data_IF_676901436090
#
_entry.id   IF_676901436090
#
_cell.length_a   1.000
_cell.length_b   1.000
_cell.length_c   1.000
_cell.angle_alpha   90.00
_cell.angle_beta   90.00
_cell.angle_gamma   90.00
#
_symmetry.space_group_name_H-M   'P 1'
#
loop_
_entity.id
_entity.type
_entity.pdbx_description
1 polymer ?
#
# COMPACT_ATOMS: atom_id res chain seq x y z
N UNK A 1 -6.88 -18.68 -5.80
CA UNK A 1 -5.76 -18.55 -5.45
C UNK A 1 -5.88 -16.74 -5.34
N UNK A 2 -5.99 -16.14 -4.10
CA UNK A 2 -6.16 -15.13 -4.06
C UNK A 2 -5.04 -14.22 -4.08
N UNK A 3 -4.47 -13.33 -4.61
CA UNK A 3 -3.50 -12.61 -4.31
C UNK A 3 -3.70 -11.28 -3.68
N UNK A 4 -3.16 -10.62 -2.21
CA UNK A 4 -3.59 -9.51 -1.64
C UNK A 4 -2.48 -8.61 -2.26
N UNK A 5 -1.48 -9.39 -2.21
CA UNK A 5 -0.34 -7.82 -3.13
C UNK A 5 -0.92 -7.69 -4.63
N UNK A 6 -1.03 -8.44 -5.12
CA UNK A 6 -2.18 -7.87 -6.78
C UNK A 6 -3.45 -7.28 -6.87
N UNK A 7 -3.79 -7.67 -5.81
CA UNK A 7 -5.51 -6.59 -5.93
C UNK A 7 -5.15 -5.24 -5.34
N UNK A 8 -4.22 -5.52 -4.30
CA UNK A 8 -4.15 -4.19 -3.63
C UNK A 8 -3.54 -3.18 -5.03
N UNK A 9 -2.10 -3.66 -5.89
CA UNK A 9 -1.78 -3.15 -6.99
C UNK A 9 -2.63 -2.61 -7.96
N UNK A 10 -3.69 -3.35 -8.30
CA UNK A 10 -4.69 -3.15 -9.31
C UNK A 10 -5.62 -1.97 -8.74
N UNK A 11 -5.60 -1.57 -7.77
CA UNK A 11 -6.60 -0.59 -7.30
C UNK A 11 -5.67 0.26 -7.18
N UNK A 12 -4.48 0.73 -6.57
CA UNK A 12 -3.49 1.80 -6.84
C UNK A 12 -3.54 2.16 -8.34
N UNK A 13 -3.25 1.18 -9.18
CA UNK A 13 -3.13 1.84 -10.66
C UNK A 13 -4.43 2.00 -11.20
N UNK A 14 -5.78 2.03 -10.66
CA UNK A 14 -7.03 2.40 -11.35
C UNK A 14 -6.95 3.88 -10.52
N UNK A 15 -6.70 4.11 -10.00
CA UNK A 15 -6.69 5.93 -9.05
C UNK A 15 -6.66 6.85 -10.30
N UNK A 16 -7.69 7.35 -10.20
CA UNK A 16 -7.71 8.65 -11.44
C UNK A 16 -5.97 9.66 -10.81
N UNK A 17 -6.12 9.64 -9.58
CA UNK A 17 -4.72 10.91 -8.93
C UNK A 17 -3.96 9.97 -8.76
N UNK A 18 -2.84 10.36 -8.95
CA UNK A 18 -1.74 9.80 -8.39
C UNK A 18 -0.87 11.00 -7.89
N UNK A 19 -0.61 10.14 -6.41
CA UNK A 19 0.03 11.20 -5.59
C UNK A 19 1.51 10.36 -5.50
N UNK A 20 1.67 11.01 -4.54
CA UNK A 20 3.68 10.78 -3.94
C UNK A 20 3.53 9.81 -3.22
N UNK A 21 1.86 9.72 -2.47
CA UNK A 21 1.49 8.44 -1.45
C UNK A 21 1.11 7.83 -2.25
N UNK A 22 0.28 7.79 -3.15
CA UNK A 22 -0.03 6.55 -3.99
C UNK A 22 1.06 5.95 -4.66
N UNK A 23 2.62 6.54 -5.33
CA UNK A 23 3.78 6.21 -5.75
C UNK A 23 4.00 5.21 -5.08
N UNK A 24 4.94 6.11 -3.67
CA UNK A 24 5.00 5.12 -2.98
C UNK A 24 4.49 4.03 -2.10
N UNK A 25 3.69 4.24 -2.22
CA UNK A 25 2.27 3.04 -1.71
C UNK A 25 2.56 1.67 -2.98
N UNK A 26 2.66 2.34 -3.95
CA UNK A 26 2.68 1.16 -5.35
C UNK A 26 4.36 0.79 -4.94
N UNK A 27 5.22 1.45 -4.59
CA UNK A 27 7.10 0.84 -4.37
C UNK A 27 6.60 -0.29 -3.05
N UNK A 28 5.61 0.25 -2.25
CA UNK A 28 5.90 -0.64 -0.77
C UNK A 28 5.03 -1.96 -1.54
N UNK A 29 4.30 -2.18 -2.09
CA UNK A 29 3.44 -3.45 -2.26
C UNK A 29 3.71 -4.06 -3.22
N UNK A 30 5.18 -3.67 -4.21
CA UNK A 30 5.68 -4.17 -5.22
C UNK A 30 6.85 -4.74 -4.96
N UNK A 31 7.95 -3.79 -3.75
CA UNK A 31 9.31 -4.49 -3.25
C UNK A 31 9.91 -4.77 -2.13
N UNK A 32 8.58 -4.26 -1.11
CA UNK A 32 8.58 -3.89 -0.11
C UNK A 32 7.26 -4.44 0.50
N UNK A 33 6.72 -5.29 -0.11
CA UNK A 33 5.61 -5.87 0.22
C UNK A 33 5.20 -6.83 1.48
N UNK A 34 6.50 -7.66 1.86
CA UNK A 34 6.54 -8.59 2.78
C UNK A 34 6.92 -7.93 4.37
N UNK A 35 7.77 -6.88 3.86
CA UNK A 35 7.75 -5.85 5.48
C UNK A 35 6.81 -5.18 5.58
N UNK A 36 5.86 -4.47 4.93
CA UNK A 36 4.84 -4.06 4.74
C UNK A 36 3.87 -5.22 5.65
N UNK A 37 4.01 -6.39 5.21
CA UNK A 37 2.77 -7.13 6.02
C UNK A 37 3.34 -7.07 6.66
N UNK A 38 4.77 -7.55 7.36
CA UNK A 38 4.87 -7.48 8.91
C UNK A 38 4.88 -6.32 9.72
N UNK A 39 4.30 -5.18 9.31
CA UNK A 39 4.76 -3.80 10.01
C UNK A 39 6.08 -3.64 9.99
N UNK A 40 7.10 -3.70 9.39
CA UNK A 40 8.25 -3.04 9.33
C UNK A 40 8.49 -2.16 8.72
N UNK A 41 7.51 -0.93 9.26
CA UNK A 41 7.58 0.12 8.52
C UNK A 41 9.02 1.07 8.56
N UNK A 42 9.96 0.69 9.78
CA UNK A 42 10.83 1.82 10.01
C UNK A 42 12.11 1.15 8.59
N UNK A 43 11.74 -0.47 8.25
CA UNK A 43 13.05 -0.73 7.67
C UNK A 43 12.59 0.20 6.14
N UNK A 44 11.20 0.01 5.65
CA UNK A 44 10.89 0.53 4.69
C UNK A 44 10.99 2.16 4.35
N UNK A 45 10.71 3.06 5.31
CA UNK A 45 11.52 4.16 5.18
C UNK A 45 13.06 4.44 4.76
N UNK A 46 13.82 3.46 5.83
CA UNK A 46 15.02 3.22 5.58
C UNK A 46 15.41 3.21 3.59
N UNK A 47 14.95 2.38 3.74
CA UNK A 47 14.64 1.47 2.34
C UNK A 47 14.63 2.14 0.93
N UNK A 48 13.98 3.25 1.42
CA UNK A 48 13.18 3.97 0.08
C UNK A 48 13.68 5.64 0.61
N UNK A 49 14.43 5.76 1.73
CA UNK A 49 14.74 7.02 1.72
C UNK A 49 13.67 8.56 2.24
N UNK A 50 12.45 7.66 2.82
CA UNK A 50 11.36 8.51 2.78
C UNK A 50 11.42 8.87 4.02
N UNK A 51 10.90 10.07 4.33
CA UNK A 51 10.40 10.71 6.00
C UNK A 51 9.68 9.76 6.21
N UNK A 52 8.66 10.08 7.36
CA UNK A 52 7.95 9.38 8.18
C UNK A 52 6.47 9.60 7.98
N UNK A 53 6.46 11.29 7.57
CA UNK A 53 4.69 11.47 6.95
C UNK A 53 4.64 11.04 5.53
N UNK A 54 6.23 10.80 4.87
CA UNK A 54 5.70 10.37 3.48
C UNK A 54 5.61 8.98 3.47
N UNK A 55 5.99 8.13 4.99
CA UNK A 55 5.63 6.69 4.38
C UNK A 55 3.91 6.89 5.12
N UNK A 56 3.48 7.76 6.48
CA UNK A 56 2.60 7.50 6.68
C UNK A 56 1.73 8.11 5.67
N UNK A 57 1.46 8.74 4.87
CA UNK A 57 0.54 9.03 3.17
C UNK A 57 0.65 7.71 2.61
N UNK A 58 1.37 7.26 2.26
CA UNK A 58 1.61 5.35 1.52
C UNK A 58 0.75 5.04 2.30
N UNK A 59 0.67 4.70 3.41
CA UNK A 59 0.22 3.57 4.27
C UNK A 59 -1.42 4.15 4.16
N UNK A 60 -1.58 5.16 4.43
CA UNK A 60 -3.14 5.88 4.10
C UNK A 60 -3.94 5.42 3.23
N UNK A 61 -3.14 5.60 2.20
CA UNK A 61 -3.66 5.21 1.00
C UNK A 61 -3.90 3.59 0.68
N UNK A 62 -3.04 2.79 1.46
CA UNK A 62 -3.03 0.99 1.42
C UNK A 62 -4.36 1.24 2.11
N UNK A 63 -4.50 1.76 3.36
CA UNK A 63 -5.61 1.40 4.15
C UNK A 63 -6.84 2.15 3.57
N UNK A 64 -6.84 2.71 2.77
CA UNK A 64 -7.93 3.48 1.80
C UNK A 64 -8.67 2.39 0.83
N UNK A 65 -7.88 1.28 0.24
CA UNK A 65 -8.19 0.16 -0.82
C UNK A 65 -8.61 -1.09 -0.09
N UNK A 66 -9.48 -1.39 -0.49
CA UNK A 66 -10.06 -2.18 -0.44
C UNK A 66 -9.60 -4.19 -0.55
N UNK A 67 -9.18 -4.28 0.27
CA UNK A 67 -8.81 -5.53 -0.09
C UNK A 67 -9.48 -6.97 -0.13
N UNK A 68 -10.82 -6.95 0.11
CA UNK A 68 -11.59 -7.96 -0.28
C UNK A 68 -12.50 -7.30 -1.10
N UNK A 69 -12.57 -7.02 -2.41
CA UNK A 69 -13.76 -6.21 -3.27
C UNK A 69 -15.02 -6.81 -3.43
N UNK A 70 -16.08 -6.27 -3.11
CA UNK A 70 -17.73 -7.31 -2.99
C UNK A 70 -17.76 -8.01 -1.86
N UNK A 71 -16.88 -7.26 -0.86
CA UNK A 71 -17.15 -8.35 0.53
C UNK A 71 -18.12 -6.92 1.44
N UNK A 72 -18.97 -7.39 1.77
CA UNK A 72 -19.53 -5.98 2.43
C UNK A 72 -19.68 -6.66 3.42
N UNK A 73 -19.26 -7.44 4.07
CA UNK A 73 -19.56 -7.79 5.37
C UNK A 73 -19.37 -7.35 6.58
N UNK A 74 -20.03 -6.87 7.25
CA UNK A 74 -19.64 -5.87 7.78
C UNK A 74 -19.84 -6.60 9.09
N UNK A 75 -20.03 -6.78 9.63
CA UNK A 75 -20.04 -7.56 10.54
C UNK A 75 -20.04 -7.24 11.11
#
# INVERSE_FOLDING_TARGET
AYDLQECLLIQLDRKEEVTSGVELAKKILTHYFDAFYRHQFDKIGQRLQVSEEELKEAMNEIVRLNPRPGNARSD
#
